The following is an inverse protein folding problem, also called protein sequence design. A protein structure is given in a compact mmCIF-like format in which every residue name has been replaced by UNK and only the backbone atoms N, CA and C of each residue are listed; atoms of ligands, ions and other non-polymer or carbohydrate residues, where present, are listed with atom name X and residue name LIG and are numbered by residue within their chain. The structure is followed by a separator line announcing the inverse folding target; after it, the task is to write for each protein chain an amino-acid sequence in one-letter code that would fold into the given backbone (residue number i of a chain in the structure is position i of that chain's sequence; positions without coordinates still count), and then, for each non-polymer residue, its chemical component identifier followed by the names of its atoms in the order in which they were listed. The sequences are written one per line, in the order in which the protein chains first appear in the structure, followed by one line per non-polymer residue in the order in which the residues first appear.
data_IF_806071291596
#
_entry.id   IF_806071291596
#
_cell.length_a   1.000
_cell.length_b   1.000
_cell.length_c   1.000
_cell.angle_alpha   90.00
_cell.angle_beta   90.00
_cell.angle_gamma   90.00
#
_symmetry.space_group_name_H-M   'P 1'
#
loop_
_entity.id
_entity.type
_entity.pdbx_description
1 polymer ?
#
# COMPACT_ATOMS: atom_id res chain seq x y z
N UNK A 1 24.54 17.86 -6.55
CA UNK A 1 23.81 18.00 -7.94
C UNK A 1 23.13 16.94 -7.39
N UNK A 2 21.41 17.32 -7.77
CA UNK A 2 20.03 16.27 -8.16
C UNK A 2 20.23 15.11 -9.22
N UNK A 3 20.62 14.38 -9.07
CA UNK A 3 20.93 13.04 -9.82
C UNK A 3 19.29 12.60 -10.39
N UNK A 4 19.12 13.69 -11.46
CA UNK A 4 17.84 13.23 -12.09
C UNK A 4 17.86 11.45 -12.54
N UNK A 5 17.72 10.98 -11.29
CA UNK A 5 17.06 9.26 -11.75
C UNK A 5 16.21 9.21 -12.27
N UNK A 6 15.56 9.05 -13.76
CA UNK A 6 14.18 8.88 -14.24
C UNK A 6 14.24 7.39 -13.15
N UNK A 7 12.92 6.99 -12.52
CA UNK A 7 12.53 5.76 -11.77
C UNK A 7 12.50 5.17 -12.89
N UNK A 8 12.64 3.75 -13.12
CA UNK A 8 12.09 2.47 -14.04
C UNK A 8 10.86 2.45 -13.62
N UNK A 9 9.87 2.55 -15.02
CA UNK A 9 8.42 2.40 -14.54
C UNK A 9 7.94 1.30 -14.07
N UNK A 10 7.13 1.10 -12.52
CA UNK A 10 6.46 0.02 -12.85
C UNK A 10 5.56 0.11 -12.54
N UNK A 11 5.11 -1.43 -13.54
CA UNK A 11 4.12 -1.79 -13.64
C UNK A 11 3.20 -2.05 -11.89
N UNK A 12 1.90 -1.55 -12.30
CA UNK A 12 1.23 -1.46 -11.45
C UNK A 12 -0.16 -1.88 -11.66
N UNK A 13 -0.38 -3.28 -10.96
CA UNK A 13 -1.64 -3.40 -11.16
C UNK A 13 -2.72 -3.88 -9.75
N UNK A 14 -3.76 -3.50 -10.08
CA UNK A 14 -5.24 -3.45 -9.08
C UNK A 14 -5.92 -4.67 -9.60
N UNK A 15 -6.62 -5.41 -8.60
CA UNK A 15 -6.97 -6.67 -9.00
C UNK A 15 -7.88 -6.45 -7.78
N UNK A 16 -9.34 -6.96 -8.14
CA UNK A 16 -10.07 -7.32 -6.68
C UNK A 16 -11.35 -8.53 -7.15
N UNK A 17 -11.73 -9.06 -6.62
CA UNK A 17 -12.81 -10.36 -6.74
C UNK A 17 -14.13 -9.49 -6.95
N UNK A 18 -14.18 -8.12 -5.67
CA UNK A 18 -15.57 -7.39 -5.88
C UNK A 18 -15.29 -6.33 -6.86
N UNK A 19 -16.80 -6.58 -8.06
CA UNK A 19 -16.56 -5.77 -8.98
C UNK A 19 -17.28 -4.35 -8.56
N UNK A 20 -17.48 -3.90 -7.42
CA UNK A 20 -17.83 -2.01 -6.91
C UNK A 20 -16.54 -1.73 -6.52
N UNK A 21 -15.46 -2.76 -6.43
CA UNK A 21 -14.30 -1.92 -5.90
C UNK A 21 -13.68 -1.53 -7.37
N UNK A 22 -14.08 -2.57 -7.98
CA UNK A 22 -13.08 -2.18 -9.46
C UNK A 22 -13.48 -1.24 -10.16
N UNK A 23 -15.41 -1.30 -10.19
CA UNK A 23 -15.67 0.05 -10.81
C UNK A 23 -15.46 1.30 -10.28
N UNK A 24 -15.06 1.00 -9.05
CA UNK A 24 -14.76 2.40 -7.71
C UNK A 24 -13.38 3.07 -8.69
N UNK A 25 -12.46 2.28 -8.77
CA UNK A 25 -11.22 2.61 -9.51
C UNK A 25 -11.13 2.52 -10.67
N UNK A 26 -12.24 2.42 -11.55
CA UNK A 26 -11.71 2.59 -12.58
C UNK A 26 -12.23 4.22 -13.08
N UNK A 27 -13.11 4.19 -12.02
CA UNK A 27 -13.45 6.24 -11.69
C UNK A 27 -12.33 6.88 -11.26
N UNK A 28 -12.09 6.40 -10.06
CA UNK A 28 -10.38 6.91 -8.90
C UNK A 28 -9.57 7.51 -10.41
N UNK A 29 -9.01 6.20 -11.30
CA UNK A 29 -7.42 6.27 -12.16
C UNK A 29 -8.18 6.60 -13.68
N UNK A 30 -9.66 6.81 -13.50
CA UNK A 30 -9.34 7.28 -14.92
C UNK A 30 -8.65 8.20 -16.44
N UNK A 31 -7.62 9.04 -15.19
CA UNK A 31 -6.85 10.00 -15.80
C UNK A 31 -5.45 9.23 -15.71
N UNK A 32 -5.25 8.09 -15.08
CA UNK A 32 -4.24 7.10 -15.03
C UNK A 32 -3.41 6.04 -15.75
N UNK A 33 -3.48 5.89 -17.47
CA UNK A 33 -3.63 5.00 -17.76
C UNK A 33 -2.61 3.74 -17.31
N UNK A 34 -1.67 4.11 -16.94
CA UNK A 34 -0.40 3.04 -16.38
C UNK A 34 -0.98 2.06 -15.61
N UNK A 35 -1.96 2.60 -14.85
CA UNK A 35 -2.77 1.46 -13.99
C UNK A 35 -3.64 0.34 -14.80
N UNK A 36 -3.35 -0.65 -14.30
CA UNK A 36 -3.97 -1.97 -15.29
C UNK A 36 -4.97 -2.29 -14.06
N UNK A 37 -6.21 -2.29 -13.99
CA UNK A 37 -7.48 -2.36 -13.23
C UNK A 37 -8.19 -3.76 -14.18
N UNK A 38 -8.40 -4.97 -13.13
CA UNK A 38 -8.35 -6.50 -13.54
C UNK A 38 -9.77 -6.50 -12.49
N UNK A 39 -10.46 -7.47 -12.52
CA UNK A 39 -11.52 -8.15 -12.19
C UNK A 39 -10.94 -9.55 -11.80
N UNK A 40 -10.40 -9.87 -10.71
CA UNK A 40 -9.66 -11.35 -10.65
C UNK A 40 -9.29 -11.40 -9.12
N UNK A 41 -8.88 -12.49 -9.33
CA UNK A 41 -8.07 -12.89 -7.43
C UNK A 41 -6.41 -12.58 -7.72
N UNK A 42 -5.90 -12.14 -6.96
CA UNK A 42 -4.34 -11.69 -6.72
C UNK A 42 -3.57 -12.87 -7.41
N UNK A 43 -4.34 -13.69 -6.50
CA UNK A 43 -3.16 -15.25 -7.03
C UNK A 43 -3.34 -15.78 -8.88
N UNK A 44 -4.10 -14.50 -9.59
CA UNK A 44 -3.98 -15.14 -10.80
C UNK A 44 -2.97 -13.94 -11.66
N UNK A 45 -2.55 -13.05 -10.56
CA UNK A 45 -1.53 -11.77 -11.04
C UNK A 45 -0.24 -12.72 -11.00
N UNK A 46 0.47 -12.24 -12.65
CA UNK A 46 2.11 -12.52 -13.12
C UNK A 46 2.73 -11.48 -12.53
N UNK A 47 3.09 -10.94 -11.35
CA UNK A 47 4.12 -9.93 -11.00
C UNK A 47 5.02 -10.45 -9.64
N UNK A 48 6.12 -9.67 -9.71
CA UNK A 48 7.17 -9.47 -8.74
C UNK A 48 6.92 -9.48 -7.41
N UNK A 49 5.65 -8.53 -7.14
CA UNK A 49 5.27 -8.86 -5.51
C UNK A 49 3.56 -8.60 -5.64
N UNK A 50 3.36 -9.47 -4.53
CA UNK A 50 1.83 -9.03 -4.18
C UNK A 50 1.83 -8.29 -2.65
N UNK A 51 0.73 -6.92 -2.58
CA UNK A 51 0.64 -6.28 -1.04
C UNK A 51 -0.45 -6.99 -0.84
N UNK A 52 -0.63 -7.46 0.61
CA UNK A 52 -1.26 -7.95 1.39
C UNK A 52 -1.44 -7.04 2.56
N UNK A 53 -2.95 -6.23 2.61
CA UNK A 53 -3.40 -5.19 3.45
C UNK A 53 -3.92 -6.18 4.27
N UNK A 54 -2.84 -5.94 6.10
CA UNK A 54 -3.03 -7.09 7.07
C UNK A 54 -3.09 -6.53 8.43
N UNK A 55 -3.43 -6.46 9.30
CA UNK A 55 -3.36 -5.98 10.90
C UNK A 55 -2.14 -5.62 11.17
N UNK A 56 -1.69 -4.91 12.25
CA UNK A 56 -0.50 -4.78 12.99
C UNK A 56 0.49 -5.90 13.50
N UNK A 57 0.02 -6.65 13.82
CA UNK A 57 0.34 -8.23 14.48
C UNK A 57 0.73 -8.91 13.08
N UNK A 58 0.36 -8.89 11.65
CA UNK A 58 0.86 -9.96 10.34
C UNK A 58 0.22 -11.11 10.54
N UNK A 59 -1.13 -10.95 11.39
CA UNK A 59 -1.75 -12.12 11.24
C UNK A 59 -2.90 -12.24 9.91
N UNK A 60 -2.81 -13.25 9.18
CA UNK A 60 -2.93 -14.04 7.87
C UNK A 60 -3.98 -14.41 7.60
N UNK A 61 -5.48 -14.02 8.84
CA UNK A 61 -6.51 -15.29 9.20
C UNK A 61 -7.58 -15.20 8.59
N UNK A 62 -7.33 -13.92 7.47
CA UNK A 62 -8.97 -13.64 6.99
C UNK A 62 -8.68 -12.89 5.42
N UNK A 63 -10.17 -12.60 5.11
CA UNK A 63 -10.08 -11.99 3.02
C UNK A 63 -8.80 -12.36 2.53
N UNK A 64 -8.24 -11.56 1.79
CA UNK A 64 -7.11 -11.81 1.06
C UNK A 64 -6.20 -12.67 1.36
N UNK A 65 -5.66 -12.26 2.86
CA UNK A 65 -4.45 -12.75 3.97
C UNK A 65 -4.58 -14.35 3.58
N UNK A 66 -5.51 -14.57 4.09
CA UNK A 66 -5.87 -16.15 4.37
C UNK A 66 -5.53 -16.78 2.80
N UNK A 67 -6.06 -16.12 1.96
CA UNK A 67 -5.81 -16.64 0.64
C UNK A 67 -4.76 -16.64 0.14
N UNK A 68 -3.75 -15.73 -0.12
CA UNK A 68 -2.36 -15.74 -0.01
C UNK A 68 -1.71 -16.53 1.05
N UNK A 69 -2.42 -16.82 2.10
CA UNK A 69 -1.25 -17.83 3.03
C UNK A 69 -1.88 -19.07 2.53
N UNK A 70 -2.68 -19.29 2.13
CA UNK A 70 -3.52 -20.87 1.69
C UNK A 70 -2.73 -20.76 0.37
N UNK A 71 -2.26 -20.30 -0.11
CA UNK A 71 -1.57 -20.19 -1.73
C UNK A 71 0.11 -20.58 -1.76
N UNK A 72 0.54 -19.70 -0.42
CA UNK A 72 1.94 -19.64 -0.51
C UNK A 72 2.61 -20.47 0.77
N UNK A 73 1.65 -20.98 1.65
CA UNK A 73 1.58 -22.00 2.39
C UNK A 73 1.89 -21.25 3.70
N UNK A 74 1.61 -21.60 5.24
CA UNK A 74 1.80 -21.04 6.31
C UNK A 74 3.55 -20.77 6.81
N UNK A 75 3.88 -21.16 6.18
CA UNK A 75 5.68 -19.93 6.23
C UNK A 75 5.78 -18.62 5.97
N UNK A 76 4.96 -17.68 5.09
CA UNK A 76 4.87 -16.63 4.78
C UNK A 76 4.27 -15.84 5.82
N UNK A 77 3.47 -16.22 6.68
CA UNK A 77 2.98 -15.28 7.52
C UNK A 77 3.75 -15.40 8.57
N UNK A 78 4.98 -16.75 8.80
CA UNK A 78 6.16 -16.58 9.93
C UNK A 78 7.16 -15.58 9.28
N UNK A 79 7.21 -15.45 8.08
CA UNK A 79 8.30 -14.66 7.74
C UNK A 79 7.88 -13.03 7.92
N UNK A 80 6.67 -12.68 7.69
CA UNK A 80 5.77 -11.43 7.61
C UNK A 80 6.23 -11.11 9.32
N UNK A 81 5.90 -12.19 10.12
CA UNK A 81 5.83 -12.24 11.90
C UNK A 81 7.36 -11.48 12.12
N UNK A 82 8.09 -12.16 11.74
CA UNK A 82 10.19 -12.08 11.54
C UNK A 82 9.97 -10.61 11.37
N UNK A 83 9.85 -10.68 9.84
CA UNK A 83 10.20 -9.58 9.67
C UNK A 83 9.32 -8.18 10.70
N UNK A 84 8.28 -8.16 10.89
CA UNK A 84 7.38 -7.26 12.05
C UNK A 84 8.64 -7.26 13.19
N UNK A 85 8.47 -8.71 13.90
CA UNK A 85 9.31 -8.52 15.20
C UNK A 85 10.87 -7.52 14.90
N UNK A 86 11.71 -7.92 13.71
CA UNK A 86 13.13 -7.55 13.41
C UNK A 86 12.99 -5.91 13.52
N UNK A 87 12.26 -5.78 12.77
CA UNK A 87 11.81 -4.12 12.37
C UNK A 87 10.96 -3.20 12.76
N UNK A 88 9.95 -3.59 13.89
CA UNK A 88 9.04 -3.10 14.12
C UNK A 88 8.57 -3.36 15.53
N UNK A 89 9.99 -3.97 16.08
CA UNK A 89 9.28 -5.02 17.80
C UNK A 89 7.80 -5.43 17.81
N UNK A 90 7.25 -6.09 17.11
CA UNK A 90 6.83 -6.69 16.93
C UNK A 90 5.17 -6.53 17.08
N UNK A 91 4.96 -5.31 16.51
CA UNK A 91 4.02 -4.51 15.88
C UNK A 91 4.07 -3.24 14.89
N UNK A 92 3.39 -3.80 13.70
CA UNK A 92 3.65 -3.09 12.32
C UNK A 92 2.76 -1.88 12.61
N UNK A 93 3.31 -0.61 12.70
CA UNK A 93 2.19 0.59 12.52
C UNK A 93 1.75 1.29 10.76
N UNK A 94 0.30 0.73 11.20
CA UNK A 94 -0.49 1.99 10.25
C UNK A 94 0.68 3.05 9.09
N UNK A 95 0.58 2.77 7.90
CA UNK A 95 1.71 3.64 7.14
C UNK A 95 2.83 2.93 7.24
N UNK A 96 3.25 1.58 7.74
CA UNK A 96 4.72 1.63 7.35
C UNK A 96 4.34 -0.25 6.68
N UNK A 97 5.47 -0.62 6.07
CA UNK A 97 5.65 -2.08 5.10
C UNK A 97 6.95 -2.91 5.30
N UNK A 98 6.17 -4.04 5.41
CA UNK A 98 7.62 -4.82 5.43
C UNK A 98 7.54 -5.50 3.71
N UNK A 99 8.75 -5.90 3.14
CA UNK A 99 8.64 -6.42 1.93
C UNK A 99 9.69 -8.06 2.86
N UNK A 100 8.78 -9.18 2.62
CA UNK A 100 9.65 -10.63 2.33
C UNK A 100 9.66 -11.44 1.05
N UNK A 101 10.60 -12.31 1.01
CA UNK A 101 10.55 -13.48 0.26
C UNK A 101 9.27 -13.84 0.20
N UNK A 102 8.80 -14.83 -0.89
CA UNK A 102 7.38 -15.24 -0.68
C UNK A 102 7.89 -16.73 -0.37
N UNK A 103 9.14 -17.19 -0.86
CA UNK A 103 9.51 -18.62 -1.26
C UNK A 103 8.80 -19.40 -2.59
N UNK A 104 8.41 -18.42 -3.08
CA UNK A 104 7.26 -18.80 -4.89
C UNK A 104 8.16 -18.39 -6.05
N UNK A 105 7.68 -18.49 -7.14
CA UNK A 105 7.90 -18.17 -8.14
C UNK A 105 7.29 -16.68 -8.32
N UNK A 106 6.13 -16.97 -8.65
CA UNK A 106 5.30 -15.85 -8.50
C UNK A 106 4.44 -16.10 -7.43
N UNK A 107 4.10 -14.71 -6.77
CA UNK A 107 5.06 -13.65 -6.76
C UNK A 107 6.31 -13.67 -5.86
N UNK A 108 7.66 -13.20 -6.10
CA UNK A 108 8.58 -13.26 -5.34
C UNK A 108 9.22 -12.85 -4.21
N UNK A 109 7.90 -11.56 -4.05
CA UNK A 109 8.02 -10.81 -2.76
C UNK A 109 6.40 -10.72 -2.08
N UNK A 110 6.40 -10.64 -1.13
CA UNK A 110 4.86 -10.17 -0.42
C UNK A 110 5.41 -9.15 0.29
N UNK A 111 4.30 -8.17 -0.01
CA UNK A 111 4.66 -6.57 0.82
C UNK A 111 3.29 -6.52 1.95
N UNK A 112 3.34 -6.78 3.27
CA UNK A 112 2.38 -6.86 4.32
C UNK A 112 2.60 -5.28 4.50
N UNK A 113 1.38 -4.68 4.69
CA UNK A 113 0.91 -3.61 5.27
C UNK A 113 -0.15 -3.20 5.66
N UNK A 114 -0.24 -2.93 7.48
CA UNK A 114 -1.75 -2.98 7.97
C UNK A 114 -2.06 -1.98 7.75
N UNK A 115 -3.59 -2.55 7.37
CA UNK A 115 -4.95 -1.21 7.13
C UNK A 115 -5.09 -1.11 8.43
N UNK A 116 -5.40 -1.90 9.39
CA UNK A 116 -5.71 -1.84 11.10
C UNK A 116 -4.75 -1.86 12.00
N UNK A 117 -5.24 -1.88 12.92
CA UNK A 117 -4.44 -1.82 14.70
C UNK A 117 -4.55 -3.59 14.86
N UNK A 118 -5.66 -3.95 14.95
CA UNK A 118 -6.35 -5.28 15.21
C UNK A 118 -7.68 -5.52 14.14
N UNK A 119 -7.35 -7.17 13.96
CA UNK A 119 -8.43 -7.58 12.88
C UNK A 119 -9.73 -7.30 13.15
N UNK A 120 -10.48 -6.80 12.54
CA UNK A 120 -11.85 -6.82 12.40
C UNK A 120 -12.08 -5.37 12.75
N UNK A 121 -11.00 -4.10 13.05
CA UNK A 121 -11.32 -2.61 13.22
C UNK A 121 -12.07 -1.67 11.87
N UNK A 122 -12.94 -1.53 12.80
CA UNK A 122 -13.97 -0.38 11.40
C UNK A 122 -12.63 0.44 11.46
N UNK A 123 -12.69 0.98 9.80
CA UNK A 123 -11.30 2.01 8.93
C UNK A 123 -12.20 2.84 8.44
N UNK A 124 -13.33 2.92 8.25
CA UNK A 124 -14.31 3.55 6.94
C UNK A 124 -14.01 5.32 7.12
N UNK A 125 -13.48 5.36 8.28
CA UNK A 125 -13.42 7.21 9.17
C UNK A 125 -12.06 7.67 8.82
N UNK A 126 -11.13 6.34 8.78
CA UNK A 126 -9.77 6.82 8.45
C UNK A 126 -8.57 6.74 7.41
N UNK A 127 -7.81 7.31 7.42
CA UNK A 127 -6.66 7.51 6.36
C UNK A 127 -6.21 6.32 6.31
N UNK A 128 -6.04 5.11 6.74
CA UNK A 128 -5.26 3.87 7.09
C UNK A 128 -5.18 3.84 5.37
N UNK A 129 -6.11 3.29 4.61
CA UNK A 129 -5.54 2.73 3.26
C UNK A 129 -5.10 3.48 2.58
N UNK A 130 -5.09 5.26 2.32
CA UNK A 130 -3.71 5.63 1.99
C UNK A 130 -2.63 5.77 2.43
N UNK A 131 -2.35 5.51 4.00
CA UNK A 131 -1.55 5.04 4.29
C UNK A 131 -0.83 3.93 3.82
N UNK A 132 -1.41 2.69 4.29
CA UNK A 132 -1.02 1.10 3.82
C UNK A 132 -0.66 2.11 2.34
N UNK A 133 -1.25 2.13 1.35
CA UNK A 133 -1.25 2.41 -0.32
C UNK A 133 0.08 3.08 -0.04
N UNK A 134 0.43 3.99 0.23
CA UNK A 134 1.52 4.86 0.35
C UNK A 134 2.95 3.99 0.80
N UNK A 135 2.78 3.25 2.22
CA UNK A 135 3.90 2.38 2.82
C UNK A 135 4.23 1.09 1.56
N UNK A 136 2.75 0.43 0.71
CA UNK A 136 3.41 -0.64 0.10
C UNK A 136 4.49 -0.04 -0.98
N UNK A 137 3.96 1.29 -1.16
CA UNK A 137 5.10 1.19 -2.40
C UNK A 137 6.07 2.24 -1.92
N UNK A 138 6.51 2.30 -1.03
CA UNK A 138 7.67 2.94 -0.22
C UNK A 138 8.45 1.27 0.05
N UNK A 139 8.02 0.66 0.63
CA UNK A 139 8.17 -0.53 0.49
C UNK A 139 8.99 -1.30 -0.73
N UNK A 140 8.34 -1.14 -2.25
CA UNK A 140 8.56 -1.45 -4.01
C UNK A 140 10.53 -0.70 -3.63
N UNK A 141 9.86 0.70 -3.05
CA UNK A 141 11.28 1.77 -3.67
C UNK A 141 12.63 0.98 -2.47
N UNK A 142 11.88 0.95 -1.12
CA UNK A 142 13.13 0.28 -0.93
C UNK A 142 14.37 -0.91 -0.94
N UNK A 143 13.17 -1.98 -1.25
CA UNK A 143 13.57 -3.09 -1.70
C UNK A 143 14.21 -2.69 -2.82
N UNK A 144 14.12 -2.10 -4.41
CA UNK A 144 14.65 -1.88 -5.09
C UNK A 144 15.97 -0.96 -5.02
N UNK A 145 15.96 -0.23 -3.89
CA UNK A 145 17.24 0.35 -3.71
C UNK A 145 18.35 -0.35 -3.17
N UNK A 146 17.77 -1.29 -2.08
CA UNK A 146 18.75 -2.71 -1.79
C UNK A 146 19.09 -3.60 -3.14
N UNK A 147 18.18 -4.11 -4.05
CA UNK A 147 18.33 -4.97 -4.57
C UNK A 147 18.02 -4.00 -6.35
N UNK A 148 18.34 -3.43 -6.59
CA UNK A 148 18.04 -2.63 -8.04
C UNK A 148 17.23 -3.40 -9.20
N UNK A 149 16.15 -3.50 -9.54
CA UNK A 149 15.39 -3.91 -10.34
C UNK A 149 14.46 -5.15 -9.73
N UNK A 150 15.09 -5.35 -8.26
CA UNK A 150 14.12 -6.95 -7.74
C UNK A 150 12.93 -6.76 -8.01
N UNK A 151 11.96 -5.90 -7.72
CA UNK A 151 10.64 -5.79 -8.42
C UNK A 151 10.36 -4.89 -9.11
N UNK A 152 9.94 -5.32 -9.94
CA UNK A 152 9.62 -4.08 -11.84
C UNK A 152 7.70 -4.51 -12.13
N UNK A 153 6.91 -4.97 -11.41
CA UNK A 153 5.81 -5.45 -11.69
C UNK A 153 5.28 -5.59 -9.86
N UNK A 154 3.92 -4.94 -9.17
CA UNK A 154 3.30 -5.31 -8.44
C UNK A 154 1.84 -5.29 -8.22
N UNK A 155 0.83 -6.25 -7.63
CA UNK A 155 -0.15 -6.18 -7.76
C UNK A 155 -0.60 -5.96 -6.19
N UNK A 156 -1.85 -4.97 -6.12
CA UNK A 156 -2.74 -4.61 -5.22
C UNK A 156 -4.04 -4.61 -5.04
N UNK A 157 -4.83 -5.10 -3.81
CA UNK A 157 -6.77 -5.65 -3.88
C UNK A 157 -7.01 -4.40 -2.85
N UNK A 158 -8.35 -4.37 -3.05
CA UNK A 158 -8.98 -3.01 -2.57
C UNK A 158 -8.64 -3.43 -0.81
N UNK A 159 -7.98 -2.30 -0.42
CA UNK A 159 -7.64 -2.61 0.77
C UNK A 159 -8.39 -1.68 1.90
N UNK A 160 -8.86 -1.90 2.68
CA UNK A 160 -9.94 -1.28 3.79
C UNK A 160 -11.30 -1.83 3.56
N UNK A 161 -11.91 -2.64 1.90
CA UNK A 161 -13.05 -2.56 1.88
C UNK A 161 -13.92 -3.38 2.25
N UNK A 162 -13.30 -4.53 2.84
CA UNK A 162 -14.05 -5.90 2.98
C UNK A 162 -14.14 -5.76 4.89
N UNK A 163 -13.11 -6.06 4.98
CA UNK A 163 -13.15 -6.11 6.72
C UNK A 163 -13.16 -5.35 7.56
N UNK A 164 -12.27 -3.78 6.97
CA UNK A 164 -12.13 -2.45 7.02
C UNK A 164 -13.56 -1.85 7.21
N UNK A 165 -14.66 -2.15 6.43
CA UNK A 165 -16.12 -1.48 5.87
C UNK A 165 -15.68 -0.06 5.59
N UNK A 166 -14.58 0.35 4.78
CA UNK A 166 -14.35 1.21 3.99
C UNK A 166 -14.97 0.81 2.49
N UNK A 167 -16.37 1.86 2.42
CA UNK A 167 -17.17 1.92 1.11
C UNK A 167 -16.44 2.03 -0.17
N UNK A 168 -16.13 1.31 -1.27
CA UNK A 168 -15.93 0.92 -2.48
C UNK A 168 -15.02 2.13 -3.01
N UNK A 169 -15.92 3.38 -3.18
CA UNK A 169 -15.25 4.34 -3.56
C UNK A 169 -14.19 5.40 -3.20
N UNK A 170 -14.67 5.24 -1.46
CA UNK A 170 -13.61 5.54 -0.67
C UNK A 170 -12.34 4.85 -0.48
N UNK A 171 -12.40 3.84 -0.33
CA UNK A 171 -10.96 2.63 -0.58
C UNK A 171 -11.00 3.20 -2.10
N UNK A 172 -11.06 3.45 -3.06
CA UNK A 172 -10.40 3.76 -4.54
C UNK A 172 -10.01 5.12 -4.31
N UNK A 173 -10.96 6.06 -3.69
CA UNK A 173 -10.09 7.30 -3.58
C UNK A 173 -8.88 7.53 -2.64
N UNK A 174 -8.55 7.02 -1.58
CA UNK A 174 -7.51 6.44 -0.47
C UNK A 174 -6.23 5.61 -1.20
N UNK A 175 -6.89 4.90 -2.37
CA UNK A 175 -5.68 4.04 -2.87
C UNK A 175 -4.96 4.95 -3.73
N UNK A 176 -6.08 5.65 -4.74
CA UNK A 176 -5.35 6.68 -5.61
C UNK A 176 -4.71 7.99 -5.03
N UNK A 177 -4.84 8.59 -3.66
CA UNK A 177 -4.10 9.49 -2.87
C UNK A 177 -2.83 8.78 -2.39
N UNK A 178 -2.24 7.92 -1.98
CA UNK A 178 -1.76 6.73 -1.84
C UNK A 178 -0.85 6.71 -2.86
N UNK A 179 -1.18 6.27 -4.01
CA UNK A 179 -0.43 6.44 -5.62
C UNK A 179 0.16 7.48 -5.75
N UNK A 180 -0.70 8.35 -6.25
CA UNK A 180 0.41 10.05 -5.93
C UNK A 180 0.78 10.67 -5.14
N UNK A 181 0.94 10.14 -3.88
CA UNK A 181 2.10 10.55 -3.40
C UNK A 181 3.23 9.44 -3.66
N UNK A 182 3.06 8.28 -3.64
CA UNK A 182 4.76 7.61 -4.06
C UNK A 182 5.31 7.63 -5.25
N UNK A 183 3.78 8.54 -6.38
CA UNK A 183 4.52 8.91 -7.72
C UNK A 183 5.38 10.08 -8.10
N UNK A 184 5.30 11.17 -6.71
CA UNK A 184 5.17 12.51 -6.42
C UNK A 184 6.30 12.73 -5.66
N UNK A 185 6.99 11.61 -4.79
CA UNK A 185 7.62 12.01 -3.73
C UNK A 185 8.58 10.63 -3.04
N UNK A 186 9.43 10.44 -2.46
CA UNK A 186 10.30 9.90 -1.86
C UNK A 186 10.47 10.40 -0.63
N UNK A 187 10.11 9.17 0.47
CA UNK A 187 10.24 9.48 2.35
C UNK A 187 11.46 8.67 2.43
N UNK A 188 12.14 9.04 3.34
CA UNK A 188 13.98 8.28 3.97
C UNK A 188 13.12 7.38 4.69
N UNK A 189 12.00 7.18 5.23
CA UNK A 189 11.38 6.49 6.07
C UNK A 189 10.46 6.13 6.23
N UNK A 190 9.44 5.09 6.70
CA UNK A 190 7.89 5.48 7.78
C UNK A 190 7.43 6.26 8.18
N UNK A 191 8.77 7.06 9.31
CA UNK A 191 7.75 7.93 10.01
C UNK A 191 7.61 9.18 9.42
N UNK A 192 8.37 9.83 8.54
CA UNK A 192 8.39 11.04 7.40
C UNK A 192 7.26 10.65 6.78
N UNK A 193 7.09 9.53 6.33
CA UNK A 193 5.57 9.51 5.60
C UNK A 193 4.79 9.20 5.91
N UNK A 194 4.62 8.71 7.78
CA UNK A 194 3.46 9.14 8.29
C UNK A 194 3.01 10.47 8.86
N UNK A 195 4.04 10.90 9.17
CA UNK A 195 4.25 12.42 9.23
C UNK A 195 4.05 13.63 8.50
N UNK A 196 4.11 13.02 7.73
CA UNK A 196 3.62 14.01 5.77
C UNK A 196 2.32 13.84 5.78
N UNK A 197 1.99 12.53 5.59
CA UNK A 197 0.87 12.39 5.45
C UNK A 197 -0.79 12.93 6.41
N UNK A 198 -0.36 12.89 7.69
CA UNK A 198 -0.87 12.82 8.86
C UNK A 198 -0.88 14.65 9.09
N UNK A 199 0.06 15.26 8.91
CA UNK A 199 0.12 16.54 8.75
C UNK A 199 -0.92 17.65 7.66
N UNK A 200 -0.68 16.83 6.72
CA UNK A 200 -1.81 17.07 5.62
C UNK A 200 -3.24 16.89 5.62
N UNK A 201 -3.37 15.97 6.19
CA UNK A 201 -5.25 15.48 6.79
C UNK A 201 -6.05 16.32 7.84
N UNK A 202 -4.89 17.10 8.37
CA UNK A 202 -5.69 18.16 9.74
C UNK A 202 -6.68 19.18 8.64
N UNK A 203 -5.84 19.55 7.15
CA UNK A 203 -6.42 20.48 6.55
C UNK A 203 -7.60 20.11 5.82
N UNK A 204 -7.82 18.48 5.85
CA UNK A 204 -9.08 17.59 4.87
C UNK A 204 -10.26 17.39 5.44
N UNK A 205 -10.18 17.41 6.78
CA UNK A 205 -10.87 17.24 7.92
C UNK A 205 -11.93 18.33 8.16
N UNK A 206 -11.74 19.36 7.48
CA UNK A 206 -12.03 20.36 7.30
C UNK A 206 -12.51 21.12 5.73
N UNK A 207 -12.42 20.28 4.99
CA UNK A 207 -12.43 20.47 3.23
C UNK A 207 -13.61 19.61 2.37
N UNK A 208 -14.76 20.11 1.38
CA UNK A 208 -15.81 20.08 1.46
C UNK A 208 -15.87 18.36 1.15
N UNK A 209 -16.95 17.64 0.67
CA UNK A 209 -16.79 16.33 0.50
C UNK A 209 -17.01 15.77 -1.23
N UNK A 210 -16.71 17.08 -1.95
CA UNK A 210 -16.98 17.09 -3.68
C UNK A 210 -15.46 17.02 -4.13
N UNK A 211 -14.58 17.80 -3.22
CA UNK A 211 -13.13 17.99 -3.47
C UNK A 211 -12.26 16.68 -3.96
N UNK A 212 -11.49 16.32 -4.87
CA UNK A 212 -10.74 15.33 -5.04
C UNK A 212 -9.35 16.23 -4.26
N UNK A 213 -8.93 15.38 -2.93
CA UNK A 213 -8.30 15.53 -1.94
C UNK A 213 -6.70 15.26 -2.30
N UNK A 214 -5.94 16.34 -2.57
CA UNK A 214 -4.80 15.87 -2.91
C UNK A 214 -3.65 16.92 -2.13
N UNK A 215 -2.83 15.80 -1.31
CA UNK A 215 -2.04 16.02 -0.42
C UNK A 215 -0.97 16.61 -0.91
N UNK A 216 -0.72 18.35 -0.74
CA UNK A 216 0.41 18.75 -1.35
C UNK A 216 2.42 18.38 -0.52
N UNK A 217 2.87 19.13 -1.20
CA UNK A 217 4.28 18.59 -0.44
C UNK A 217 4.55 19.17 0.82
N UNK A 218 5.33 18.25 1.86
CA UNK A 218 5.60 18.85 2.99
C UNK A 218 6.84 20.32 2.78
N UNK A 219 6.81 21.21 3.35
CA UNK A 219 6.87 21.95 3.63
C UNK A 219 8.47 21.86 4.04
N UNK A 220 9.76 22.02 3.17
CA UNK A 220 11.11 21.80 3.66
C UNK A 220 11.58 22.65 4.41
N UNK A 221 11.77 22.35 5.23
CA UNK A 221 12.62 23.69 6.62
C UNK A 221 13.81 23.76 6.00
N UNK A 222 13.56 25.49 5.21
CA UNK A 222 15.24 25.27 4.89
C UNK A 222 16.28 25.09 5.67
N UNK A 223 17.11 24.66 5.59
CA UNK A 223 18.53 24.74 6.37
C UNK A 223 18.72 25.65 6.43
N UNK A 224 19.13 25.73 8.02
CA UNK A 224 19.49 27.14 8.78
C UNK A 224 20.68 26.84 8.35
N UNK A 225 21.92 27.22 7.69
CA UNK A 225 23.29 27.59 7.64
C UNK A 225 24.01 28.07 8.73
#
# INVERSE_FOLDING_TARGET
MTVNRVQPQLRVVLTDVNAKVVESWRAAFADTPEIEIRKGSILSEEVDAWVSPTNARGRMDGGVDAVIKRHLGAGIQLRVQQAIRDGFAGSLPVGSAVCVPSGAVNPRFLISTPTMETSSQNVSETLNVALACAAAFQAVHRQNLAKPGSITSVALVGMGARTGRVPARVCANLMWTGYTLFNDHHFEDYDDLRSTITAQLDDIENAPEEQRIRIAPPRRAASRR
#
